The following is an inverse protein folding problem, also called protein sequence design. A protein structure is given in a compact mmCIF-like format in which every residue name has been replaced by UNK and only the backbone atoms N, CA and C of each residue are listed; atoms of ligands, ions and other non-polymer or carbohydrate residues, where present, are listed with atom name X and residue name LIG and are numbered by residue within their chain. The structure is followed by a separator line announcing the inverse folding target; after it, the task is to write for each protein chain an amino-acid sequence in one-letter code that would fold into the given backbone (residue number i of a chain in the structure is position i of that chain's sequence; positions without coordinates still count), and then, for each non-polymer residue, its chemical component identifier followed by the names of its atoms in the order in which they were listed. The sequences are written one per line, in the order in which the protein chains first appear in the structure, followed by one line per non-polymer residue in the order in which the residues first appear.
data_IF_572025460616
#
_entry.id   IF_572025460616
#
_cell.length_a   1.000
_cell.length_b   1.000
_cell.length_c   1.000
_cell.angle_alpha   90.00
_cell.angle_beta   90.00
_cell.angle_gamma   90.00
#
_symmetry.space_group_name_H-M   'P 1'
#
loop_
_entity.id
_entity.type
_entity.pdbx_description
1 polymer ?
#
# COMPACT_ATOMS: atom_id res chain seq x y z
N UNK A 1 48.49 44.99 -16.27
CA UNK A 1 47.44 45.44 -15.06
C UNK A 1 47.27 44.07 -14.76
N UNK A 2 47.98 43.73 -13.94
CA UNK A 2 47.21 42.33 -13.08
C UNK A 2 46.45 42.57 -12.18
N UNK A 3 44.99 42.16 -12.10
CA UNK A 3 44.28 42.59 -10.98
C UNK A 3 44.78 41.15 -9.97
N UNK A 4 44.86 41.36 -8.50
CA UNK A 4 45.08 40.36 -7.57
C UNK A 4 43.54 40.03 -6.80
N UNK A 5 43.05 39.80 -7.18
CA UNK A 5 41.75 38.62 -6.30
C UNK A 5 42.26 38.29 -5.47
N UNK A 6 41.64 38.63 -4.35
CA UNK A 6 42.10 38.21 -2.40
C UNK A 6 41.30 37.35 -2.61
N UNK A 7 42.29 36.59 -2.17
CA UNK A 7 41.86 34.84 -1.55
C UNK A 7 40.50 35.02 -0.74
N UNK A 8 39.87 35.73 -0.30
CA UNK A 8 38.89 36.03 0.99
C UNK A 8 37.22 36.52 0.13
N UNK A 9 37.41 36.78 -1.03
CA UNK A 9 36.72 37.32 -1.71
C UNK A 9 36.04 35.59 -2.56
N UNK A 10 37.06 35.01 -2.95
CA UNK A 10 36.75 33.73 -3.42
C UNK A 10 36.20 32.62 -2.81
N UNK A 11 36.08 32.51 -1.55
CA UNK A 11 35.89 31.74 -0.38
C UNK A 11 34.47 32.36 -0.18
N UNK A 12 33.88 33.76 -0.32
CA UNK A 12 32.82 34.30 -0.03
C UNK A 12 31.68 33.96 -1.68
N UNK A 13 32.26 34.20 -2.14
CA UNK A 13 31.69 33.54 -3.65
C UNK A 13 31.04 32.26 -3.78
N UNK A 14 32.12 31.34 -3.07
CA UNK A 14 31.81 30.11 -3.34
C UNK A 14 30.59 29.85 -1.98
N UNK A 15 30.56 30.27 -1.32
CA UNK A 15 29.58 29.97 -0.05
C UNK A 15 28.42 30.40 -0.43
N UNK A 16 28.22 31.40 -1.01
CA UNK A 16 26.69 31.99 -1.75
C UNK A 16 26.44 31.19 -2.67
N UNK A 17 27.41 30.02 -3.65
CA UNK A 17 27.27 29.24 -4.55
C UNK A 17 26.54 28.46 -4.11
N UNK A 18 26.72 28.03 -3.09
CA UNK A 18 26.53 27.16 -2.39
C UNK A 18 25.02 26.95 -1.80
N UNK A 19 24.40 28.03 -1.29
CA UNK A 19 23.61 28.94 -0.53
C UNK A 19 22.59 28.48 -1.88
N UNK A 20 22.83 28.46 -3.18
CA UNK A 20 21.52 29.08 -4.01
C UNK A 20 21.20 27.23 -4.55
N UNK A 21 21.88 26.25 -4.12
CA UNK A 21 21.94 25.15 -4.55
C UNK A 21 21.06 23.88 -4.14
N UNK A 22 20.63 24.11 -2.87
CA UNK A 22 19.85 23.48 -1.93
C UNK A 22 18.27 24.10 -2.00
N UNK A 23 17.39 24.24 -3.25
CA UNK A 23 16.31 24.46 -3.63
C UNK A 23 15.56 22.96 -3.69
N UNK A 24 15.43 22.10 -2.92
CA UNK A 24 14.26 21.30 -2.86
C UNK A 24 13.57 21.24 -4.19
N UNK A 25 13.66 20.12 -5.05
CA UNK A 25 12.71 20.68 -6.71
C UNK A 25 11.19 20.38 -5.61
N UNK A 26 10.49 21.52 -5.64
CA UNK A 26 9.12 21.82 -5.19
C UNK A 26 8.54 20.67 -6.07
N UNK A 27 8.31 19.50 -4.66
CA UNK A 27 7.00 19.00 -4.97
C UNK A 27 5.90 19.35 -6.22
N UNK A 28 5.66 19.29 -7.28
CA UNK A 28 4.65 19.54 -7.93
C UNK A 28 3.24 19.44 -7.69
N UNK A 29 3.05 18.82 -6.66
CA UNK A 29 1.77 18.41 -6.16
C UNK A 29 1.37 19.48 -4.62
N UNK A 30 2.71 20.49 -4.16
CA UNK A 30 2.82 20.77 -3.04
C UNK A 30 1.33 21.09 -2.90
N UNK A 31 0.60 21.90 -3.40
CA UNK A 31 -1.25 22.52 -3.95
C UNK A 31 -1.80 20.81 -4.10
N UNK A 32 -2.69 20.14 -3.27
CA UNK A 32 -3.27 19.48 -3.79
C UNK A 32 -4.07 19.46 -4.53
N UNK A 33 -4.69 18.69 -5.89
CA UNK A 33 -6.13 19.11 -6.12
C UNK A 33 -6.79 18.46 -5.61
N UNK A 34 -8.15 18.38 -6.57
CA UNK A 34 -9.20 17.77 -5.85
C UNK A 34 -9.13 16.49 -5.30
N UNK A 35 -9.27 15.55 -3.90
CA UNK A 35 -9.74 14.03 -3.53
C UNK A 35 -10.94 13.29 -3.89
N UNK A 36 -10.53 12.15 -4.48
CA UNK A 36 -11.68 11.37 -4.98
C UNK A 36 -11.77 10.04 -4.20
N UNK A 37 -12.81 9.52 -3.77
CA UNK A 37 -12.59 8.51 -2.89
C UNK A 37 -13.71 7.48 -3.82
N UNK A 38 -13.78 6.32 -3.89
CA UNK A 38 -14.54 5.18 -4.76
C UNK A 38 -15.35 4.49 -3.42
N UNK A 39 -16.56 4.23 -3.80
CA UNK A 39 -16.83 3.43 -3.53
C UNK A 39 -15.64 1.51 -2.62
N UNK A 40 -16.18 0.92 -1.87
CA UNK A 40 -15.38 -0.37 -1.78
C UNK A 40 -15.47 -0.85 -3.09
N UNK A 41 -14.37 -1.74 -3.37
CA UNK A 41 -14.41 -2.86 -4.02
C UNK A 41 -13.69 -3.86 -3.63
N UNK A 42 -14.31 -4.99 -3.79
CA UNK A 42 -14.02 -6.73 -3.56
C UNK A 42 -12.16 -7.23 -4.04
N UNK A 43 -11.33 -7.54 -3.32
CA UNK A 43 -9.96 -8.35 -3.70
C UNK A 43 -10.82 -9.84 -2.88
N UNK A 44 -9.94 -10.88 -4.10
CA UNK A 44 -10.28 -12.37 -3.35
C UNK A 44 -9.02 -13.07 -3.00
N UNK A 45 -8.82 -13.65 -1.73
CA UNK A 45 -8.26 -14.57 -1.48
C UNK A 45 -8.64 -16.08 -1.43
N UNK A 46 -7.49 -17.15 -2.53
CA UNK A 46 -7.64 -18.65 -2.74
C UNK A 46 -6.40 -18.84 -1.92
N UNK A 47 -6.70 -20.11 -1.85
CA UNK A 47 -8.02 -20.48 -1.79
C UNK A 47 -8.93 -20.32 -0.73
N UNK A 48 -9.96 -20.12 -0.98
CA UNK A 48 -11.20 -19.64 0.20
C UNK A 48 -11.35 -20.38 1.33
N UNK A 49 -10.15 -20.81 2.24
CA UNK A 49 -10.26 -21.58 3.33
C UNK A 49 -10.05 -21.02 4.94
N UNK A 50 -10.24 -21.29 5.78
CA UNK A 50 -9.99 -21.19 7.28
C UNK A 50 -8.52 -21.53 7.68
N UNK A 51 -8.08 -22.06 6.20
CA UNK A 51 -6.74 -23.25 7.03
C UNK A 51 -5.94 -23.71 5.53
N UNK A 52 -4.69 -23.16 5.94
CA UNK A 52 -3.66 -23.72 4.87
C UNK A 52 -2.71 -24.50 5.21
N UNK A 53 -1.84 -25.62 4.60
CA UNK A 53 -0.46 -26.19 4.72
C UNK A 53 0.61 -24.95 5.32
N UNK A 54 1.00 -25.15 5.68
CA UNK A 54 2.68 -24.23 5.50
C UNK A 54 3.27 -24.65 4.14
N UNK A 55 3.53 -23.77 3.39
CA UNK A 55 4.38 -23.84 2.34
C UNK A 55 3.26 -23.85 0.93
N UNK A 56 2.22 -24.29 1.59
CA UNK A 56 1.22 -24.05 0.22
C UNK A 56 0.94 -22.02 -0.34
N UNK A 57 0.78 -22.31 -1.76
CA UNK A 57 0.30 -20.95 -2.43
C UNK A 57 -1.06 -20.78 -2.26
N UNK A 58 -1.31 -18.89 -1.34
CA UNK A 58 -2.37 -18.73 -1.60
C UNK A 58 -2.09 -17.61 -2.48
N UNK A 59 -3.32 -17.37 -3.12
CA UNK A 59 -3.15 -16.36 -4.00
C UNK A 59 -4.14 -14.77 -3.77
N UNK A 60 -3.69 -13.70 -3.68
CA UNK A 60 -4.34 -12.70 -3.92
C UNK A 60 -4.64 -12.06 -4.90
N UNK A 61 -5.84 -11.35 -5.36
CA UNK A 61 -6.34 -11.23 -6.80
C UNK A 61 -7.58 -10.02 -6.27
N UNK A 62 -6.68 -8.87 -7.30
CA UNK A 62 -7.76 -7.87 -7.02
C UNK A 62 -7.91 -6.85 -8.63
N UNK A 63 -9.41 -6.43 -8.95
CA UNK A 63 -9.29 -5.54 -9.68
C UNK A 63 -10.12 -4.32 -9.61
N UNK A 64 -9.74 -3.35 -9.92
CA UNK A 64 -10.29 -1.97 -9.66
C UNK A 64 -10.61 -1.31 -10.60
N UNK A 65 -11.71 -0.55 -11.12
CA UNK A 65 -11.93 -0.09 -12.29
C UNK A 65 -11.30 1.30 -12.35
N UNK A 66 -10.70 2.19 -13.29
CA UNK A 66 -10.24 3.12 -13.92
C UNK A 66 -11.23 4.12 -13.58
N UNK A 67 -12.44 3.97 -14.18
CA UNK A 67 -14.06 4.70 -13.91
C UNK A 67 -14.79 4.37 -12.88
N UNK A 68 -14.89 5.29 -11.95
CA UNK A 68 -15.72 5.32 -10.78
C UNK A 68 -16.85 6.44 -10.49
N UNK A 69 -17.86 5.80 -9.40
CA UNK A 69 -18.12 7.31 -9.02
C UNK A 69 -17.79 7.42 -7.81
N UNK A 70 -17.89 8.73 -7.58
CA UNK A 70 -16.74 9.72 -6.15
C UNK A 70 -17.99 9.10 -5.39
N UNK A 71 -17.89 9.08 -4.31
CA UNK A 71 -18.57 8.56 -2.86
C UNK A 71 -19.24 10.31 -2.01
N UNK A 72 -18.13 10.86 -2.44
CA UNK A 72 -18.53 12.05 -1.80
C UNK A 72 -19.50 13.06 -3.00
N UNK A 73 -18.80 13.32 -3.69
CA UNK A 73 -19.56 13.94 -4.99
C UNK A 73 -20.95 13.39 -5.92
N UNK A 74 -20.76 11.93 -5.82
CA UNK A 74 -21.43 11.24 -6.48
C UNK A 74 -21.41 11.93 -8.06
N UNK A 75 -20.04 12.29 -8.74
CA UNK A 75 -19.72 12.19 -10.01
C UNK A 75 -19.13 11.29 -10.47
N UNK A 76 -18.97 10.91 -11.77
CA UNK A 76 -18.58 10.01 -12.78
C UNK A 76 -16.55 10.66 -12.67
N UNK A 77 -15.90 9.89 -12.50
CA UNK A 77 -14.33 10.28 -12.62
C UNK A 77 -13.53 9.08 -13.00
N UNK A 78 -12.19 9.69 -13.86
CA UNK A 78 -11.90 8.29 -14.55
C UNK A 78 -10.62 8.98 -14.04
N UNK A 79 -9.66 8.23 -13.33
CA UNK A 79 -8.45 8.02 -12.52
C UNK A 79 -7.69 7.63 -13.89
N UNK A 80 -6.64 8.49 -14.13
CA UNK A 80 -6.03 8.74 -15.37
C UNK A 80 -4.23 8.60 -14.84
N UNK A 81 -4.08 8.44 -13.62
CA UNK A 81 -2.56 8.49 -13.37
C UNK A 81 -1.91 6.66 -13.81
N UNK A 82 -0.63 6.72 -13.91
CA UNK A 82 0.22 5.54 -14.01
C UNK A 82 0.58 4.42 -13.29
N UNK A 83 0.29 5.10 -11.49
CA UNK A 83 0.41 3.95 -10.66
C UNK A 83 -0.63 3.92 -9.97
N UNK A 84 -1.22 2.76 -9.33
CA UNK A 84 -2.07 2.60 -8.42
C UNK A 84 -0.78 1.99 -7.53
N UNK A 85 -1.14 2.37 -5.72
CA UNK A 85 -0.18 1.75 -5.01
C UNK A 85 -1.06 1.55 -3.39
N UNK A 86 -0.74 0.74 -2.82
CA UNK A 86 -0.66 0.96 -1.46
C UNK A 86 -0.29 -0.37 -0.76
N UNK A 87 -0.22 -0.31 0.67
CA UNK A 87 -0.35 -1.21 1.55
C UNK A 87 -1.05 -2.19 1.69
N UNK A 88 -0.50 -3.58 1.59
CA UNK A 88 -0.86 -4.77 2.03
C UNK A 88 -0.03 -5.05 3.63
N UNK A 89 -0.95 -5.47 4.56
CA UNK A 89 -0.39 -5.72 5.70
C UNK A 89 -0.29 -6.74 6.14
N UNK A 90 0.55 -7.58 7.01
CA UNK A 90 0.27 -9.12 7.14
C UNK A 90 0.22 -9.04 8.98
N UNK A 91 -0.29 -9.01 10.00
CA UNK A 91 -0.48 -9.42 11.28
C UNK A 91 -0.96 -11.14 11.72
N UNK A 92 0.16 -11.54 12.58
CA UNK A 92 0.14 -12.24 13.77
C UNK A 92 -0.96 -12.08 14.54
N UNK A 93 -2.07 -12.74 14.65
CA UNK A 93 -3.19 -12.77 15.41
C UNK A 93 -3.03 -13.29 17.04
N UNK A 94 -2.33 -14.80 17.12
CA UNK A 94 -1.91 -14.96 18.51
C UNK A 94 -0.64 -15.97 18.65
N UNK A 95 0.16 -15.83 19.82
CA UNK A 95 -0.58 -15.35 20.82
C UNK A 95 -0.58 -14.00 21.28
N UNK A 96 0.42 -13.08 20.33
CA UNK A 96 0.08 -11.74 20.42
C UNK A 96 -0.05 -11.12 19.26
N UNK A 97 -0.37 -10.17 18.93
CA UNK A 97 -0.77 -9.26 17.64
C UNK A 97 0.90 -8.25 17.16
N UNK A 98 1.33 -9.20 16.18
CA UNK A 98 1.95 -8.29 15.95
C UNK A 98 2.72 -8.55 14.67
N UNK A 99 3.31 -7.51 13.74
CA UNK A 99 3.68 -7.76 12.55
C UNK A 99 4.64 -9.29 11.99
N UNK A 100 4.13 -9.49 11.13
CA UNK A 100 4.38 -11.04 10.59
C UNK A 100 4.57 -11.12 8.86
N UNK A 101 4.75 -10.01 8.19
CA UNK A 101 4.51 -10.16 6.57
C UNK A 101 6.22 -11.00 6.36
N UNK A 102 7.06 -11.10 7.18
CA UNK A 102 8.48 -11.72 7.12
C UNK A 102 7.94 -13.10 7.25
N UNK A 103 6.68 -13.46 7.60
CA UNK A 103 6.49 -15.10 7.79
C UNK A 103 5.93 -15.30 6.48
N UNK A 104 5.72 -14.76 5.54
CA UNK A 104 5.53 -14.84 4.25
C UNK A 104 6.56 -14.84 2.82
N UNK A 105 6.38 -14.76 2.29
CA UNK A 105 7.43 -15.10 0.99
C UNK A 105 6.18 -14.49 -0.21
N UNK A 106 6.25 -13.58 -0.73
CA UNK A 106 4.89 -12.95 -1.54
C UNK A 106 5.44 -12.28 -2.84
N UNK A 107 5.13 -13.01 -3.92
CA UNK A 107 5.67 -12.15 -5.15
C UNK A 107 4.36 -12.07 -6.20
N UNK A 108 4.83 -11.41 -7.14
CA UNK A 108 3.85 -10.87 -8.06
C UNK A 108 3.53 -11.38 -9.32
N UNK A 109 2.45 -12.00 -9.52
CA UNK A 109 2.60 -12.47 -11.14
C UNK A 109 1.95 -11.13 -11.97
N UNK A 110 0.91 -10.38 -11.48
CA UNK A 110 0.77 -9.04 -11.92
C UNK A 110 0.34 -7.96 -10.79
N UNK A 111 1.49 -7.07 -11.63
CA UNK A 111 1.94 -5.92 -10.61
C UNK A 111 3.30 -6.37 -10.16
N UNK A 112 3.32 -5.72 -8.86
CA UNK A 112 4.55 -5.69 -8.40
C UNK A 112 4.52 -5.68 -6.86
N UNK A 113 5.37 -6.00 -5.95
CA UNK A 113 5.45 -6.49 -4.67
C UNK A 113 6.93 -5.35 -4.08
N UNK A 114 6.66 -4.19 -3.65
CA UNK A 114 7.91 -3.36 -2.91
C UNK A 114 8.37 -3.86 -2.10
N UNK A 115 9.60 -4.46 -1.87
CA UNK A 115 9.91 -4.28 -0.02
C UNK A 115 10.60 -2.71 0.09
N UNK A 116 9.73 -2.67 0.81
CA UNK A 116 9.78 -0.85 1.53
C UNK A 116 11.01 -0.75 2.34
N UNK A 117 12.11 -0.36 1.79
CA UNK A 117 13.33 0.27 2.61
C UNK A 117 12.64 1.17 3.63
N UNK A 118 11.53 2.16 3.72
CA UNK A 118 11.19 3.24 4.56
C UNK A 118 11.70 2.85 5.84
N UNK A 119 12.34 3.76 6.38
CA UNK A 119 13.02 4.08 8.05
C UNK A 119 11.72 4.61 7.93
N UNK A 120 10.47 4.57 8.84
CA UNK A 120 9.62 5.03 8.79
C UNK A 120 9.73 5.04 10.68
N UNK A 121 9.99 6.00 10.85
CA UNK A 121 10.05 6.42 12.42
C UNK A 121 9.48 4.85 13.35
N UNK A 122 10.40 4.83 14.51
CA UNK A 122 10.52 3.58 15.49
C UNK A 122 9.19 3.60 15.98
N UNK A 123 8.10 2.31 15.08
CA UNK A 123 7.02 1.65 15.60
C UNK A 123 5.97 1.55 14.70
N UNK A 124 5.57 2.30 13.48
CA UNK A 124 4.92 1.71 12.49
C UNK A 124 5.61 1.39 11.13
N UNK A 125 4.80 0.14 11.45
CA UNK A 125 4.89 -0.88 9.26
C UNK A 125 5.48 -1.77 9.44
N UNK A 126 6.24 -2.35 10.30
CA UNK A 126 7.23 -3.62 10.19
C UNK A 126 6.30 -4.71 9.75
N UNK A 127 5.15 -4.71 9.33
CA UNK A 127 4.16 -5.76 8.87
C UNK A 127 3.10 -5.32 7.66
N UNK A 128 4.64 -4.53 6.74
CA UNK A 128 3.59 -3.94 5.24
C UNK A 128 4.75 -4.21 4.33
N UNK A 129 3.62 -4.42 3.00
CA UNK A 129 4.89 -4.35 1.89
C UNK A 129 3.94 -3.40 0.49
N UNK A 130 4.42 -2.54 -0.10
CA UNK A 130 3.86 -1.44 -0.77
C UNK A 130 3.56 -2.43 -2.01
N UNK A 131 2.06 -2.90 -2.65
CA UNK A 131 1.65 -3.36 -3.40
C UNK A 131 1.47 -2.21 -4.57
N UNK A 132 2.22 -2.52 -6.06
CA UNK A 132 2.27 -2.20 -7.57
C UNK A 132 0.80 -1.66 -8.27
N UNK A 133 -0.22 -2.25 -8.75
CA UNK A 133 -0.93 -2.49 -9.22
C UNK A 133 -0.39 -2.02 -10.63
N UNK A 134 -0.63 -3.21 -11.40
CA UNK A 134 -0.60 -3.28 -12.76
C UNK A 134 -1.57 -1.82 -14.06
N UNK A 135 -0.79 -1.03 -14.54
CA UNK A 135 -1.71 -0.30 -14.99
C UNK A 135 -1.95 0.01 -16.41
N UNK A 136 -1.31 -1.01 -17.21
CA UNK A 136 -1.72 -1.56 -18.52
C UNK A 136 -2.53 -1.52 -19.47
N UNK A 137 -3.77 -2.08 -18.14
CA UNK A 137 -4.94 -1.72 -19.26
C UNK A 137 -5.54 -0.34 -19.08
N UNK A 138 -6.24 0.12 -19.95
CA UNK A 138 -6.78 1.49 -19.75
C UNK A 138 -8.40 1.35 -19.21
N UNK A 139 -8.83 0.11 -18.63
CA UNK A 139 -10.07 -0.11 -18.18
C UNK A 139 -10.47 -0.11 -16.90
N UNK A 140 -8.43 -1.07 -16.39
CA UNK A 140 -9.22 -1.08 -14.84
C UNK A 140 -7.32 -1.55 -14.79
N UNK A 141 -7.09 -1.34 -13.29
CA UNK A 141 -5.96 -1.51 -12.24
C UNK A 141 -6.08 -2.94 -11.50
N UNK A 142 -4.69 -4.18 -12.15
CA UNK A 142 -5.02 -5.39 -11.88
C UNK A 142 -3.71 -5.36 -10.82
N UNK A 143 -4.21 -6.27 -9.92
CA UNK A 143 -2.85 -7.24 -8.95
C UNK A 143 -3.52 -8.55 -9.11
N UNK A 144 -1.94 -9.21 -8.69
CA UNK A 144 -2.47 -10.69 -8.38
C UNK A 144 -1.25 -11.61 -7.80
N UNK A 145 -1.07 -12.05 -6.54
CA UNK A 145 -0.14 -12.61 -6.02
C UNK A 145 0.22 -13.26 -5.23
N UNK A 146 1.31 -13.95 -5.11
CA UNK A 146 1.50 -15.37 -5.00
C UNK A 146 1.94 -15.07 -3.75
N UNK A 147 1.11 -15.66 -2.51
CA UNK A 147 1.53 -15.70 -1.06
C UNK A 147 1.56 -17.05 -0.57
N UNK A 148 2.93 -17.20 0.13
CA UNK A 148 3.46 -18.65 0.20
C UNK A 148 3.57 -18.41 1.82
N UNK A 149 3.25 -19.18 2.92
CA UNK A 149 3.47 -19.27 4.38
C UNK A 149 4.99 -20.12 4.54
N UNK A 150 5.41 -19.06 5.51
CA UNK A 150 6.96 -19.45 5.53
C UNK A 150 7.11 -19.95 7.19
N UNK A 151 5.77 -20.07 8.34
CA UNK A 151 5.63 -20.89 9.53
C UNK A 151 4.08 -20.08 9.67
N UNK A 152 3.73 -21.07 10.81
CA UNK A 152 2.87 -21.81 11.68
C UNK A 152 2.18 -20.62 12.30
N UNK A 153 0.69 -20.16 12.47
CA UNK A 153 0.28 -19.07 12.87
C UNK A 153 -1.09 -19.05 12.78
N UNK A 154 -1.45 -18.09 13.51
CA UNK A 154 -2.94 -17.50 13.36
C UNK A 154 -2.49 -15.77 12.64
N UNK A 155 -3.16 -15.65 11.55
CA UNK A 155 -2.63 -14.49 10.19
C UNK A 155 -3.95 -13.61 9.87
N UNK A 156 -3.52 -12.52 10.26
CA UNK A 156 -4.36 -11.59 8.76
C UNK A 156 -3.94 -10.85 8.27
N UNK A 157 -4.35 -10.88 6.95
CA UNK A 157 -4.18 -9.50 5.98
C UNK A 157 -5.44 -8.45 5.45
N UNK A 158 -4.50 -7.51 5.41
CA UNK A 158 -5.31 -6.36 5.10
C UNK A 158 -4.77 -5.46 4.27
N UNK A 159 -5.89 -5.06 3.15
CA UNK A 159 -5.69 -4.51 1.62
C UNK A 159 -6.79 -3.03 1.82
N UNK A 160 -6.37 -2.43 2.65
CA UNK A 160 -7.63 -1.74 2.97
C UNK A 160 -7.98 -0.54 1.84
N UNK A 161 -6.86 0.50 1.91
CA UNK A 161 -6.79 1.13 0.86
C UNK A 161 -5.24 1.76 0.00
N UNK A 162 -5.85 1.92 -1.34
CA UNK A 162 -4.68 2.06 -2.53
C UNK A 162 -4.94 3.25 -3.07
N UNK A 163 -3.90 4.26 -3.42
CA UNK A 163 -3.91 5.26 -4.19
C UNK A 163 -3.29 5.56 -5.31
N UNK A 164 -3.54 6.65 -5.96
CA UNK A 164 -2.33 7.31 -7.09
C UNK A 164 -2.59 8.76 -6.66
N UNK A 165 -1.93 9.05 -7.39
CA UNK A 165 -1.86 11.01 -7.63
C UNK A 165 -1.90 10.88 -9.34
N UNK A 166 -2.26 11.65 -9.91
CA UNK A 166 -2.51 11.77 -11.44
C UNK A 166 -1.22 12.83 -11.90
N UNK A 167 -1.21 13.45 -12.88
CA UNK A 167 -0.30 14.17 -13.68
C UNK A 167 -1.15 16.24 -13.09
N UNK A 168 -1.97 15.84 -13.04
CA UNK A 168 -2.85 17.27 -12.21
C UNK A 168 -3.25 17.00 -10.65
N UNK A 169 -2.54 16.35 -9.98
CA UNK A 169 -2.28 16.13 -8.98
C UNK A 169 -3.53 15.94 -8.02
N UNK A 170 -4.66 15.36 -8.77
CA UNK A 170 -5.51 14.88 -8.07
C UNK A 170 -5.38 13.41 -7.50
N UNK A 171 -6.05 13.38 -6.06
CA UNK A 171 -5.78 12.25 -5.44
C UNK A 171 -6.92 11.14 -5.52
N UNK A 172 -6.42 9.74 -5.62
CA UNK A 172 -7.96 9.11 -6.53
C UNK A 172 -7.50 7.90 -5.29
N UNK A 173 -8.64 7.60 -4.49
CA UNK A 173 -8.34 6.45 -3.39
C UNK A 173 -9.36 5.21 -3.74
N UNK A 174 -8.96 4.18 -3.77
CA UNK A 174 -9.59 2.77 -3.71
C UNK A 174 -9.47 1.81 -2.47
N UNK A 175 -10.81 1.74 -2.15
CA UNK A 175 -11.31 1.16 -1.11
C UNK A 175 -11.17 -0.53 -1.18
N UNK A 176 -10.64 -1.53 -0.43
CA UNK A 176 -10.82 -2.74 -0.86
C UNK A 176 -11.09 -3.33 0.63
N UNK A 177 -11.87 -4.27 0.07
CA UNK A 177 -12.27 -5.35 0.99
C UNK A 177 -12.13 -6.63 0.68
N UNK A 178 -12.01 -7.93 1.67
CA UNK A 178 -12.11 -9.42 1.28
C UNK A 178 -13.63 -9.31 0.71
N UNK A 179 -13.83 -10.13 -0.77
CA UNK A 179 -14.77 -10.24 -1.28
C UNK A 179 -15.52 -12.06 -0.46
N UNK A 180 -14.19 -12.40 0.09
CA UNK A 180 -14.64 -13.86 0.41
C UNK A 180 -15.57 -13.49 1.18
N UNK A 181 -16.71 -14.85 1.49
CA UNK A 181 -17.30 -14.71 2.69
C UNK A 181 -16.76 -14.90 4.08
N UNK A 182 -15.90 -15.69 3.62
CA UNK A 182 -14.89 -16.44 4.84
C UNK A 182 -13.78 -15.83 5.91
N UNK A 183 -14.13 -14.45 6.49
CA UNK A 183 -13.08 -13.47 6.74
C UNK A 183 -12.81 -14.21 8.39
N UNK A 184 -13.15 -15.23 8.87
CA UNK A 184 -12.56 -16.15 10.33
C UNK A 184 -12.20 -15.09 10.96
N UNK A 185 -13.23 -14.08 11.22
CA UNK A 185 -13.05 -13.33 12.38
C UNK A 185 -13.14 -13.73 13.74
N UNK A 186 -13.82 -15.25 13.71
CA UNK A 186 -13.43 -16.02 15.04
C UNK A 186 -12.06 -15.90 15.79
N UNK A 187 -11.14 -16.17 15.37
CA UNK A 187 -9.42 -15.84 15.40
C UNK A 187 -9.52 -14.59 16.13
N UNK A 188 -10.22 -13.39 15.52
CA UNK A 188 -10.24 -12.24 16.11
C UNK A 188 -11.11 -12.13 17.57
N UNK A 189 -11.88 -12.68 17.21
CA UNK A 189 -12.75 -12.72 18.65
C UNK A 189 -12.30 -13.38 19.57
N UNK A 190 -11.43 -15.08 19.41
CA UNK A 190 -10.94 -15.31 20.22
C UNK A 190 -9.50 -14.46 20.94
N UNK A 191 -9.14 -13.70 20.25
CA UNK A 191 -7.50 -13.42 20.31
C UNK A 191 -8.12 -12.25 21.36
N UNK A 192 -9.17 -11.28 21.02
CA UNK A 192 -9.71 -9.60 21.62
C UNK A 192 -10.99 -9.52 22.30
N UNK A 193 -11.72 -10.67 22.17
CA UNK A 193 -12.86 -10.75 22.70
C UNK A 193 -14.04 -9.35 22.09
N UNK A 194 -13.74 -8.61 21.10
CA UNK A 194 -14.00 -7.99 20.48
C UNK A 194 -13.98 -7.89 19.18
N UNK A 195 -14.25 -7.66 17.74
CA UNK A 195 -14.42 -7.43 16.56
C UNK A 195 -14.49 -5.88 15.87
N UNK A 196 -13.86 -5.11 16.01
CA UNK A 196 -13.96 -3.64 15.24
C UNK A 196 -14.94 -3.68 13.90
N UNK A 197 -15.39 -2.45 13.56
CA UNK A 197 -16.17 -2.30 12.47
C UNK A 197 -15.08 -2.47 11.50
N UNK A 198 -14.16 -2.05 11.19
CA UNK A 198 -12.69 -1.75 10.26
C UNK A 198 -11.76 -3.07 10.55
N UNK A 199 -11.62 -4.04 11.30
CA UNK A 199 -11.54 -5.14 11.44
C UNK A 199 -12.29 -6.46 10.49
N UNK A 200 -13.82 -6.23 10.78
CA UNK A 200 -14.85 -6.85 9.92
C UNK A 200 -14.64 -6.76 8.13
N UNK A 201 -14.55 -5.11 8.47
CA UNK A 201 -14.47 -5.09 6.41
C UNK A 201 -13.47 -5.35 5.81
N UNK A 202 -12.23 -5.05 6.51
CA UNK A 202 -11.09 -4.90 5.37
C UNK A 202 -9.58 -6.33 5.96
N UNK A 203 -10.38 -7.02 6.58
CA UNK A 203 -9.42 -7.99 7.17
C UNK A 203 -9.71 -9.64 6.75
N UNK A 204 -8.86 -10.24 6.14
CA UNK A 204 -9.18 -11.61 5.97
C UNK A 204 -8.16 -12.87 7.02
N UNK A 205 -8.87 -13.47 7.72
CA UNK A 205 -8.20 -14.27 8.56
C UNK A 205 -8.08 -15.72 8.92
N UNK A 206 -7.34 -15.91 8.73
CA UNK A 206 -6.49 -17.70 8.66
C UNK A 206 -5.63 -18.50 9.23
N UNK A 207 -6.09 -19.24 9.23
CA UNK A 207 -4.74 -20.70 10.44
C UNK A 207 -3.71 -21.62 9.26
N UNK A 208 -2.51 -20.90 9.16
CA UNK A 208 -1.06 -21.75 9.00
C UNK A 208 -0.72 -23.08 10.13
N UNK A 209 -0.94 -24.01 9.10
CA UNK A 209 -0.84 -25.23 10.00
C UNK A 209 0.05 -26.15 9.74
#
# INVERSE_FOLDING_TARGET
MVIKISRKYLVIAGSILLLLSCKKPKDPCSKRGFEYSSSIFHCWYGPSTDSVPLGSIMMLEGSVPRAFTDEYTNSKVTNTSSILNGPLGVGMILPNYQAAIDSFEITAEVGKVIKDTINLSAGQLKGVRTIEWDCSSIDSFKMRLKIKPLAKGIYSFALKQQSSVDKDCALYKYFLQPGNTNQHLNYWMDAFGSVSSSVAFYTYCFKVY
#
